data_IF_718733324499
#
_entry.id   IF_718733324499
#
_cell.length_a   1.000
_cell.length_b   1.000
_cell.length_c   1.000
_cell.angle_alpha   90.00
_cell.angle_beta   90.00
_cell.angle_gamma   90.00
#
_symmetry.space_group_name_H-M   'P 1'
#
loop_
_entity.id
_entity.type
_entity.pdbx_description
1 polymer ?
#
# COMPACT_ATOMS: atom_id res chain seq x y z
N UNK A 1 -12.55 -7.77 -20.32
CA UNK A 1 -12.83 -6.69 -19.35
C UNK A 1 -11.56 -6.33 -19.39
N UNK A 2 -11.21 -5.12 -18.72
CA UNK A 2 -9.80 -4.17 -18.51
C UNK A 2 -9.50 -4.24 -17.15
N UNK A 3 -8.46 -4.85 -16.88
CA UNK A 3 -7.76 -5.67 -15.65
C UNK A 3 -8.08 -4.30 -14.85
N UNK A 4 -8.54 -4.33 -13.44
CA UNK A 4 -8.13 -3.00 -12.60
C UNK A 4 -8.13 -3.82 -10.88
N UNK A 5 -7.31 -2.53 -10.14
CA UNK A 5 -6.93 -2.68 -9.33
C UNK A 5 -6.88 -2.18 -7.53
N UNK A 6 -7.45 -2.95 -7.18
CA UNK A 6 -8.06 -1.78 -5.36
C UNK A 6 -6.82 -1.78 -5.03
N UNK A 7 -6.94 -0.46 -3.92
CA UNK A 7 -5.56 -0.04 -3.04
C UNK A 7 -6.66 -0.23 -1.78
N UNK A 8 -5.50 -0.57 -0.66
CA UNK A 8 -5.97 -1.03 0.37
C UNK A 8 -4.73 -0.42 1.66
N UNK A 9 -5.58 -0.57 2.71
CA UNK A 9 -4.39 -0.44 3.92
C UNK A 9 -5.31 -0.19 5.21
N UNK A 10 -4.43 -0.29 6.25
CA UNK A 10 -5.06 0.90 7.40
C UNK A 10 -4.87 2.07 7.59
N UNK A 11 -5.09 3.04 8.81
CA UNK A 11 -4.80 4.44 8.69
C UNK A 11 -3.43 4.53 8.74
N UNK A 12 -2.60 5.76 8.65
CA UNK A 12 -1.20 5.86 8.45
C UNK A 12 -0.15 5.19 7.91
N UNK A 13 -1.05 3.87 6.51
CA UNK A 13 -0.14 2.83 5.67
C UNK A 13 0.77 3.51 4.32
N UNK A 14 0.46 4.60 4.34
CA UNK A 14 0.92 5.55 3.49
C UNK A 14 0.49 5.73 1.69
N UNK A 15 -0.81 5.01 1.55
CA UNK A 15 -1.52 5.18 1.04
C UNK A 15 -1.68 6.40 -0.29
N UNK A 16 -2.00 7.44 0.21
CA UNK A 16 -2.25 9.09 -0.08
C UNK A 16 -1.01 9.42 -0.61
N UNK A 17 -0.24 9.07 0.34
CA UNK A 17 1.29 9.68 -0.18
C UNK A 17 1.40 8.81 -1.36
N UNK A 18 1.12 7.98 -1.67
CA UNK A 18 1.95 6.75 -3.25
C UNK A 18 0.83 7.23 -3.68
N UNK A 19 -0.59 7.46 -3.90
CA UNK A 19 -1.18 7.58 -4.61
C UNK A 19 -1.03 9.27 -5.13
N UNK A 20 -0.68 10.19 -4.25
CA UNK A 20 -0.13 11.22 -4.92
C UNK A 20 0.91 10.99 -5.74
N UNK A 21 2.29 10.36 -5.75
CA UNK A 21 3.44 10.26 -5.69
C UNK A 21 3.22 9.05 -7.41
N UNK A 22 2.79 8.43 -7.18
CA UNK A 22 2.18 7.58 -8.25
C UNK A 22 1.88 8.03 -9.55
N UNK A 23 0.88 9.31 -8.92
CA UNK A 23 0.55 10.17 -9.98
C UNK A 23 1.44 11.31 -10.44
N UNK A 24 2.38 11.85 -10.34
CA UNK A 24 3.44 12.27 -10.45
C UNK A 24 4.52 11.29 -11.60
N UNK A 25 4.50 10.14 -11.11
CA UNK A 25 5.53 9.42 -11.69
C UNK A 25 4.80 8.98 -12.95
N UNK A 26 2.99 8.81 -13.36
CA UNK A 26 2.77 8.32 -14.10
C UNK A 26 2.88 10.05 -14.86
N UNK A 27 2.55 10.70 -14.96
CA UNK A 27 2.70 12.03 -16.05
C UNK A 27 4.22 12.02 -16.20
N UNK A 28 5.13 11.61 -15.52
CA UNK A 28 6.91 11.95 -16.37
C UNK A 28 6.68 11.07 -17.31
N UNK A 29 6.20 9.59 -16.90
CA UNK A 29 6.08 8.91 -18.22
C UNK A 29 7.36 8.25 -18.28
N UNK A 30 8.28 8.02 -16.85
CA UNK A 30 9.47 7.31 -17.25
C UNK A 30 9.63 5.99 -16.41
N UNK A 31 8.81 5.72 -15.44
CA UNK A 31 8.00 4.36 -15.63
C UNK A 31 7.47 3.20 -16.45
N UNK A 32 7.21 1.84 -15.82
CA UNK A 32 6.76 0.79 -16.81
C UNK A 32 5.38 1.34 -17.14
N UNK A 33 4.71 2.21 -16.04
CA UNK A 33 3.49 2.60 -16.29
C UNK A 33 3.66 4.15 -16.85
N UNK A 34 2.91 4.47 -17.89
CA UNK A 34 2.04 6.02 -17.73
C UNK A 34 0.51 6.15 -17.66
N UNK A 35 0.16 7.34 -17.61
CA UNK A 35 -1.31 8.12 -17.89
C UNK A 35 -2.12 7.63 -19.35
N UNK A 36 -2.62 6.50 -19.37
CA UNK A 36 -3.46 6.36 -20.46
C UNK A 36 -4.72 7.66 -21.06
N UNK A 37 -5.65 7.70 -19.73
CA UNK A 37 -6.77 8.36 -19.99
C UNK A 37 -6.51 9.69 -18.56
N UNK A 38 -6.70 10.92 -18.53
CA UNK A 38 -6.83 11.88 -18.13
C UNK A 38 -8.38 11.38 -16.70
N UNK A 39 -8.01 11.69 -15.61
CA UNK A 39 -9.18 11.49 -14.25
C UNK A 39 -10.34 12.44 -14.72
N UNK A 40 -11.43 12.26 -14.57
CA UNK A 40 -11.88 13.59 -14.33
C UNK A 40 -12.31 14.08 -12.79
N UNK A 41 -11.91 13.94 -11.74
CA UNK A 41 -11.20 14.11 -10.53
C UNK A 41 -10.27 13.54 -10.42
N UNK A 42 -9.03 14.60 -9.95
CA UNK A 42 -7.96 15.05 -9.80
C UNK A 42 -7.35 15.80 -8.75
N UNK A 43 -8.52 16.89 -8.10
CA UNK A 43 -8.58 17.76 -6.82
C UNK A 43 -7.85 17.12 -5.91
N UNK A 44 -8.52 15.78 -5.14
CA UNK A 44 -7.56 15.39 -3.99
C UNK A 44 -6.17 14.97 -4.31
N UNK A 45 -5.98 14.53 -5.61
CA UNK A 45 -4.38 14.06 -6.22
C UNK A 45 -3.34 15.02 -5.99
N UNK A 46 -4.05 16.31 -6.71
CA UNK A 46 -3.08 17.27 -6.95
C UNK A 46 -2.91 18.26 -5.71
N UNK A 47 -3.79 18.12 -5.18
CA UNK A 47 -3.62 18.85 -3.09
C UNK A 47 -2.69 18.11 -2.65
N UNK A 48 -2.62 16.63 -2.84
CA UNK A 48 -1.85 15.51 -1.96
C UNK A 48 -0.29 15.59 -2.88
N UNK A 49 -0.22 16.36 -4.04
CA UNK A 49 1.00 16.29 -4.71
C UNK A 49 1.37 17.53 -4.26
N UNK A 50 0.83 18.63 -4.32
CA UNK A 50 1.03 19.41 -3.82
C UNK A 50 1.95 19.92 -2.22
N UNK A 51 1.57 18.92 -1.73
CA UNK A 51 1.87 18.59 0.02
C UNK A 51 3.28 18.16 0.00
N UNK A 52 3.04 17.07 -0.79
CA UNK A 52 4.75 16.65 -1.68
C UNK A 52 6.11 17.23 -2.13
N UNK A 53 5.12 18.39 -2.82
CA UNK A 53 6.42 19.04 -3.51
C UNK A 53 6.64 20.39 -2.24
N UNK A 54 5.82 20.94 -1.31
CA UNK A 54 6.04 21.16 -0.49
C UNK A 54 7.03 20.95 0.99
N UNK A 55 7.95 19.37 0.34
CA UNK A 55 8.49 18.75 1.46
C UNK A 55 7.33 18.32 2.46
N UNK A 56 6.25 18.01 2.30
CA UNK A 56 5.73 17.73 3.57
C UNK A 56 4.49 16.13 2.87
N UNK A 57 4.59 15.30 4.22
CA UNK A 57 3.50 14.49 4.03
C UNK A 57 2.02 14.92 4.15
N UNK A 58 1.13 14.13 3.46
CA UNK A 58 -0.22 14.56 3.57
C UNK A 58 -0.51 13.75 5.23
N UNK A 59 -0.98 15.06 5.84
CA UNK A 59 -1.38 14.76 7.29
C UNK A 59 -2.94 13.98 6.98
N UNK A 60 -3.18 12.99 7.70
CA UNK A 60 -4.98 12.55 7.78
C UNK A 60 -5.75 13.35 7.28
N UNK A 61 -6.42 13.41 6.26
CA UNK A 61 -7.59 14.43 5.76
C UNK A 61 -8.75 14.33 7.42
N UNK A 62 -9.36 15.28 7.33
CA UNK A 62 -10.30 15.14 8.49
C UNK A 62 -11.94 14.83 7.64
N UNK A 63 -12.07 13.55 8.38
CA UNK A 63 -13.39 13.13 7.85
C UNK A 63 -14.26 13.97 7.19
N UNK A 64 -14.33 13.88 5.76
CA UNK A 64 -15.50 14.21 5.08
C UNK A 64 -15.94 13.43 4.76
N UNK A 65 -17.73 13.16 5.11
CA UNK A 65 -18.45 12.01 4.82
C UNK A 65 -18.66 11.48 3.87
N UNK A 66 -17.88 12.59 2.41
CA UNK A 66 -18.43 12.33 1.45
C UNK A 66 -17.23 11.00 0.50
N UNK A 67 -17.34 9.65 0.25
CA UNK A 67 -16.61 8.75 -0.45
C UNK A 67 -15.82 9.58 -1.65
N UNK A 68 -14.67 9.49 -1.81
CA UNK A 68 -13.98 10.23 -3.05
C UNK A 68 -13.40 9.19 -3.49
N UNK A 69 -14.19 8.55 -4.65
CA UNK A 69 -12.78 7.34 -5.39
C UNK A 69 -11.77 7.75 -6.12
N UNK A 70 -10.52 8.01 -6.22
CA UNK A 70 -10.03 8.19 -7.38
C UNK A 70 -9.81 6.99 -8.13
N UNK A 71 -10.13 7.37 -9.11
CA UNK A 71 -10.12 6.29 -10.54
C UNK A 71 -8.78 6.95 -11.64
N UNK A 72 -8.17 5.89 -12.05
CA UNK A 72 -6.82 6.25 -13.07
C UNK A 72 -6.82 5.26 -13.95
N UNK A 73 -7.01 5.80 -15.41
CA UNK A 73 -6.44 4.63 -15.98
C UNK A 73 -4.83 4.45 -16.94
N UNK A 74 -4.52 3.41 -16.12
CA UNK A 74 -2.99 3.80 -16.95
C UNK A 74 -2.96 2.59 -18.16
N UNK A 75 -1.97 2.65 -18.66
CA UNK A 75 -1.05 2.29 -20.08
C UNK A 75 0.00 1.39 -19.55
N UNK A 76 0.51 0.35 -20.25
CA UNK A 76 1.84 -0.03 -19.82
C UNK A 76 2.75 0.50 -21.37
N UNK A 77 4.01 0.95 -20.95
CA UNK A 77 4.59 1.51 -22.19
C UNK A 77 5.24 -0.03 -23.15
N UNK A 78 5.35 -1.02 -22.46
CA UNK A 78 5.92 -1.83 -23.11
C UNK A 78 4.80 -3.09 -24.48
N UNK A 79 3.77 -3.03 -23.66
CA UNK A 79 2.76 -3.85 -24.55
C UNK A 79 1.08 -2.74 -24.80
N UNK A 80 1.60 -1.73 -24.36
CA UNK A 80 0.13 -0.66 -24.41
C UNK A 80 -1.16 -1.27 -24.18
N UNK A 81 -1.14 -2.14 -23.65
CA UNK A 81 -2.44 -2.81 -22.21
C UNK A 81 -2.70 -1.71 -21.27
N UNK A 82 -3.92 -1.82 -20.70
CA UNK A 82 -4.64 -0.16 -20.62
C UNK A 82 -5.05 -1.38 -19.11
N UNK A 83 -4.84 -0.67 -18.03
CA UNK A 83 -6.04 -1.01 -16.69
C UNK A 83 -6.27 0.10 -16.05
N UNK A 84 -7.54 -0.15 -15.41
CA UNK A 84 -7.79 0.44 -14.34
C UNK A 84 -7.80 0.53 -12.74
N UNK A 85 -6.69 1.68 -12.48
CA UNK A 85 -6.54 1.89 -10.44
C UNK A 85 -7.49 2.63 -10.18
N UNK A 86 -8.29 1.45 -9.37
CA UNK A 86 -9.21 2.48 -8.51
C UNK A 86 -8.72 2.29 -6.77
N UNK A 87 -8.60 3.61 -6.49
CA UNK A 87 -8.12 4.16 -5.31
C UNK A 87 -9.57 4.54 -4.11
N UNK A 88 -10.25 3.65 -3.90
CA UNK A 88 -11.35 3.26 -2.73
C UNK A 88 -11.14 4.81 -1.63
N UNK A 89 -11.41 5.69 -1.59
CA UNK A 89 -11.31 6.59 -0.38
C UNK A 89 -12.36 6.10 1.25
N UNK A 90 -11.55 4.69 1.50
CA UNK A 90 -11.53 4.18 2.56
C UNK A 90 -10.54 4.52 3.76
N UNK A 91 -11.47 5.66 4.33
CA UNK A 91 -10.52 5.91 5.47
C UNK A 91 -10.49 4.39 6.33
N UNK A 92 -9.22 4.71 7.02
CA UNK A 92 -8.42 3.49 7.66
C UNK A 92 -9.48 2.90 8.74
N UNK A 93 -10.31 3.31 9.39
CA UNK A 93 -11.59 3.50 10.46
C UNK A 93 -12.62 2.56 9.65
N UNK A 94 -12.84 3.06 7.97
CA UNK A 94 -13.67 2.11 7.38
C UNK A 94 -13.57 0.64 7.25
N UNK A 95 -12.36 0.25 6.78
CA UNK A 95 -11.60 -0.76 7.39
C UNK A 95 -11.51 -1.27 8.30
N UNK A 96 -11.28 -1.07 9.18
CA UNK A 96 -11.38 -1.23 10.86
C UNK A 96 -12.51 -1.72 11.09
N UNK A 97 -13.84 -0.95 10.73
CA UNK A 97 -15.13 -1.33 10.87
C UNK A 97 -15.53 -2.52 10.05
N UNK A 98 -14.81 -2.58 8.73
CA UNK A 98 -15.07 -3.97 8.10
C UNK A 98 -14.72 -5.41 8.48
N UNK A 99 -14.00 -5.15 9.61
CA UNK A 99 -13.16 -6.57 10.01
C UNK A 99 -13.82 -7.03 11.48
N UNK A 100 -13.82 -5.58 12.39
CA UNK A 100 -14.74 -5.90 13.64
C UNK A 100 -16.16 -5.97 13.78
N UNK A 101 -17.00 -5.04 12.96
CA UNK A 101 -18.23 -4.71 12.75
C UNK A 101 -19.05 -6.09 11.51
N UNK A 102 -18.07 -6.40 10.44
CA UNK A 102 -18.36 -7.32 9.82
C UNK A 102 -19.34 -6.46 8.45
N UNK A 103 -19.22 -5.07 8.75
CA UNK A 103 -19.76 -3.94 7.82
C UNK A 103 -19.33 -3.84 6.89
N UNK A 104 -19.32 -4.14 5.58
CA UNK A 104 -18.97 -3.32 4.55
C UNK A 104 -19.84 -3.00 3.29
N UNK A 105 -19.33 -1.82 2.84
CA UNK A 105 -20.29 -1.09 1.64
C UNK A 105 -20.41 -2.21 0.48
N UNK A 106 -21.82 -2.55 0.23
CA UNK A 106 -21.97 -2.86 -1.71
C UNK A 106 -21.19 -2.25 -1.88
N UNK A 107 -20.97 -1.24 -2.29
CA UNK A 107 -19.93 -0.56 -3.22
C UNK A 107 -18.42 -0.86 -3.87
N UNK A 108 -18.02 -1.16 -2.22
CA UNK A 108 -16.57 -1.51 -2.11
C UNK A 108 -16.65 -3.10 -2.51
N UNK A 109 -17.31 -3.85 -2.01
CA UNK A 109 -17.58 -5.27 -2.17
C UNK A 109 -17.76 -5.69 -3.74
N UNK A 110 -18.80 -4.51 -4.76
CA UNK A 110 -18.73 -4.37 -6.01
C UNK A 110 -16.77 -3.90 -6.91
N UNK A 111 -16.28 -2.93 -6.37
CA UNK A 111 -15.15 -2.41 -6.66
C UNK A 111 -13.90 -3.72 -6.42
N UNK A 112 -14.23 -4.49 -5.52
CA UNK A 112 -13.54 -5.55 -5.19
C UNK A 112 -13.30 -6.55 -6.13
N UNK A 113 -14.93 -7.12 -6.08
CA UNK A 113 -15.24 -7.92 -7.20
C UNK A 113 -14.90 -8.24 -8.66
N UNK A 114 -15.13 -6.03 -9.39
CA UNK A 114 -14.21 -6.23 -10.44
C UNK A 114 -12.91 -6.08 -10.37
N UNK A 115 -12.24 -6.75 -9.54
CA UNK A 115 -10.79 -6.09 -9.85
C UNK A 115 -10.02 -7.59 -9.57
N UNK A 116 -8.64 -7.85 -10.42
CA UNK A 116 -7.99 -8.65 -10.52
C UNK A 116 -7.05 -8.38 -9.83
N UNK A 117 -6.59 -7.37 -9.15
CA UNK A 117 -4.82 -7.53 -8.20
C UNK A 117 -5.81 -5.98 -6.99
N UNK A 118 -4.78 -6.43 -5.96
CA UNK A 118 -4.87 -5.29 -5.47
C UNK A 118 -3.66 -5.22 -4.51
N UNK A 119 -3.27 -3.91 -3.99
CA UNK A 119 -2.13 -3.43 -3.25
C UNK A 119 -2.58 -3.17 -1.66
N UNK A 120 -1.67 -4.15 -0.53
CA UNK A 120 -2.22 -3.93 0.42
C UNK A 120 -0.77 -3.50 0.85
N UNK A 121 -1.23 -1.65 1.50
CA UNK A 121 -0.48 -1.19 2.57
C UNK A 121 -0.54 -1.33 3.79
N UNK A 122 0.83 -1.40 4.50
CA UNK A 122 1.63 -1.14 5.47
C UNK A 122 2.20 -0.77 6.08
N UNK A 123 2.78 0.36 6.55
CA UNK A 123 3.99 1.45 6.94
C UNK A 123 4.43 0.97 8.09
N UNK A 124 6.12 0.92 7.50
CA UNK A 124 7.28 0.80 8.73
C UNK A 124 7.26 1.72 9.83
N UNK A 125 7.58 1.43 10.90
CA UNK A 125 7.41 1.90 12.38
C UNK A 125 6.10 2.94 12.82
N UNK A 126 4.93 2.58 12.23
CA UNK A 126 3.53 3.18 12.42
C UNK A 126 3.45 2.96 13.95
N UNK A 127 3.04 4.12 14.58
CA UNK A 127 1.89 4.34 15.52
C UNK A 127 1.21 3.92 16.15
N UNK A 128 0.33 3.30 14.75
CA UNK A 128 -0.65 3.16 14.78
C UNK A 128 -1.01 1.69 14.34
N UNK A 129 0.15 1.17 14.64
CA UNK A 129 0.66 -0.67 14.68
C UNK A 129 0.20 -1.12 16.50
N UNK A 130 -1.10 -2.05 15.93
CA UNK A 130 -1.32 -2.80 17.44
C UNK A 130 -1.08 -3.78 17.21
N UNK A 131 0.20 -4.30 17.93
CA UNK A 131 1.13 -5.77 17.76
C UNK A 131 -0.09 -6.37 19.01
N UNK A 132 0.39 -7.93 18.34
CA UNK A 132 -0.65 -8.92 19.25
C UNK A 132 -0.01 -9.04 21.06
N UNK A 133 -0.54 -9.30 21.86
CA UNK A 133 -0.22 -9.54 22.88
C UNK A 133 0.35 -10.95 23.16
N UNK A 134 1.41 -10.99 23.64
CA UNK A 134 1.77 -12.67 23.66
C UNK A 134 1.04 -13.05 24.84
N UNK A 135 0.69 -14.32 24.67
CA UNK A 135 -0.27 -15.34 26.43
C UNK A 135 0.53 -14.26 27.26
N UNK A 136 1.90 -14.64 27.80
CA UNK A 136 2.34 -14.52 28.74
C UNK A 136 2.12 -13.10 29.69
N UNK A 137 2.54 -12.15 28.50
CA UNK A 137 1.89 -10.54 28.53
C UNK A 137 0.93 -10.36 28.75
N UNK A 138 -0.46 -10.86 27.68
CA UNK A 138 -1.98 -11.18 28.06
C UNK A 138 -2.34 -11.44 29.80
N UNK A 139 -2.27 -12.47 30.40
CA UNK A 139 -2.23 -13.09 31.09
C UNK A 139 -2.04 -12.25 32.27
N UNK A 140 -0.36 -11.96 32.03
CA UNK A 140 -0.10 -10.83 33.18
C UNK A 140 -1.02 -9.71 33.20
N UNK A 141 -0.94 -8.88 32.31
CA UNK A 141 -2.31 -7.50 31.96
C UNK A 141 -3.94 -8.00 32.52
N UNK A 142 -4.26 -9.33 31.76
CA UNK A 142 -5.30 -9.29 32.49
C UNK A 142 -5.62 -9.88 33.81
N UNK A 143 -4.77 -9.98 34.50
CA UNK A 143 -5.03 -10.24 36.20
C UNK A 143 -4.79 -8.98 36.76
N UNK A 144 -4.57 -7.91 35.94
CA UNK A 144 -3.88 -6.25 36.26
C UNK A 144 -5.56 -5.17 36.59
N UNK A 145 -6.10 -6.08 35.29
CA UNK A 145 -7.04 -4.95 34.48
C UNK A 145 -8.45 -5.15 35.27
N UNK A 146 -8.44 -4.11 35.45
CA UNK A 146 -10.36 -3.70 35.37
C UNK A 146 -10.14 -3.15 34.43
N UNK A 147 -11.17 -4.20 32.99
CA UNK A 147 -11.33 -3.92 31.73
C UNK A 147 -10.80 -2.70 31.20
N UNK A 148 -9.69 -2.31 30.68
CA UNK A 148 -9.41 -1.28 29.88
C UNK A 148 -9.22 -1.23 28.91
N UNK A 149 -9.83 0.20 28.20
CA UNK A 149 -9.97 0.74 26.99
C UNK A 149 -10.23 -0.21 25.66
N UNK A 150 -10.68 -0.04 24.92
CA UNK A 150 -10.94 -0.92 23.32
C UNK A 150 -9.47 -0.63 22.58
N UNK A 151 -8.63 -1.04 22.43
CA UNK A 151 -7.52 -0.56 21.75
C UNK A 151 -7.73 -1.46 20.34
N UNK A 152 -8.57 -1.57 20.12
CA UNK A 152 -9.05 -2.45 18.80
C UNK A 152 -8.81 -3.78 18.36
N UNK A 153 -8.15 -4.59 17.59
CA UNK A 153 -8.36 -5.66 17.04
C UNK A 153 -6.61 -5.29 16.70
N UNK A 154 -5.76 -6.36 16.64
CA UNK A 154 -4.04 -6.38 16.32
C UNK A 154 -4.21 -6.13 15.11
N UNK A 155 -3.51 -5.32 14.66
CA UNK A 155 -3.01 -5.01 13.29
C UNK A 155 -2.59 -6.47 12.01
N UNK A 156 -2.15 -7.23 12.80
CA UNK A 156 -2.32 -8.41 12.13
C UNK A 156 -2.95 -8.95 11.87
N UNK A 157 -3.90 -8.93 12.59
CA UNK A 157 -5.60 -9.60 12.62
C UNK A 157 -6.42 -8.89 11.42
N UNK A 158 -6.15 -8.33 11.64
CA UNK A 158 -7.24 -7.23 10.70
C UNK A 158 -6.64 -7.52 9.34
N UNK A 159 -4.53 -7.40 8.93
CA UNK A 159 -4.52 -7.33 8.11
C UNK A 159 -4.96 -9.27 7.10
N UNK A 160 -4.77 -9.96 8.24
CA UNK A 160 -5.15 -11.03 7.65
C UNK A 160 -6.53 -11.70 7.21
N UNK A 161 -7.36 -10.63 7.80
CA UNK A 161 -9.15 -10.73 7.18
C UNK A 161 -8.69 -10.08 6.16
N UNK A 162 -8.09 -8.79 5.77
CA UNK A 162 -8.19 -8.39 4.72
C UNK A 162 -7.84 -9.01 3.75
N UNK A 163 -7.21 -10.12 3.79
CA UNK A 163 -6.25 -10.96 2.51
C UNK A 163 -7.67 -11.92 2.57
N UNK A 164 -8.32 -12.62 3.68
CA UNK A 164 -9.39 -13.19 3.73
C UNK A 164 -10.62 -12.70 2.49
N UNK A 165 -10.71 -11.44 2.98
CA UNK A 165 -11.61 -10.45 1.75
C UNK A 165 -11.55 -10.65 0.38
N UNK A 166 -9.69 -10.46 -0.10
CA UNK A 166 -9.69 -10.33 -1.08
C UNK A 166 -9.40 -11.53 -1.85
N UNK A 167 -9.08 -12.37 -1.05
CA UNK A 167 -9.42 -14.52 -1.58
C UNK A 167 -11.11 -14.70 -1.94
N UNK A 168 -11.80 -13.99 -1.43
CA UNK A 168 -13.37 -14.11 -1.90
C UNK A 168 -13.99 -13.63 -2.61
N UNK A 169 -13.00 -12.03 -2.93
CA UNK A 169 -14.08 -10.93 -4.00
C UNK A 169 -13.60 -10.69 -5.16
N UNK A 170 -11.99 -10.80 -5.13
CA UNK A 170 -11.06 -10.85 -6.46
C UNK A 170 -11.30 -11.54 -7.52
N UNK A 171 -11.27 -10.85 -8.46
CA UNK A 171 -12.12 -11.46 -9.97
C UNK A 171 -10.65 -12.25 -10.44
N UNK A 172 -11.06 -13.51 -11.08
CA UNK A 172 -9.55 -13.91 -11.89
C UNK A 172 -9.17 -13.26 -12.72
N UNK A 173 -7.88 -13.30 -12.76
CA UNK A 173 -7.32 -12.17 -13.97
C UNK A 173 -8.18 -12.54 -15.53
N UNK A 174 -7.99 -12.16 -17.15
CA UNK A 174 -8.95 -12.12 -18.10
C UNK A 174 -8.44 -13.13 -18.68
N UNK A 175 -6.62 -13.63 -18.20
CA UNK A 175 -6.09 -14.83 -18.72
C UNK A 175 -6.22 -15.92 -18.15
N UNK A 176 -7.06 -16.02 -17.38
CA UNK A 176 -7.75 -17.08 -16.15
C UNK A 176 -6.72 -17.83 -15.29
N UNK A 177 -5.80 -16.70 -14.66
CA UNK A 177 -4.73 -17.26 -13.75
C UNK A 177 -5.28 -16.51 -12.82
N UNK A 178 -4.67 -16.38 -11.23
CA UNK A 178 -4.96 -15.54 -9.98
C UNK A 178 -4.92 -14.42 -10.07
N UNK A 179 -5.56 -13.97 -9.07
CA UNK A 179 -5.24 -12.61 -9.04
C UNK A 179 -3.96 -12.25 -8.31
N UNK A 180 -3.82 -10.82 -8.59
CA UNK A 180 -2.37 -10.55 -7.76
C UNK A 180 -2.79 -9.74 -6.77
N UNK A 181 -1.81 -9.68 -5.67
CA UNK A 181 -1.55 -9.55 -4.05
C UNK A 181 -0.03 -8.54 -4.19
N UNK A 182 -0.17 -7.67 -4.12
CA UNK A 182 0.91 -6.43 -4.27
C UNK A 182 0.95 -6.27 -2.49
N UNK A 183 1.76 -6.89 -1.58
CA UNK A 183 1.86 -6.03 -0.40
C UNK A 183 3.11 -5.28 -0.07
N UNK A 184 2.58 -4.09 0.25
CA UNK A 184 3.53 -3.44 0.21
C UNK A 184 4.36 -2.18 1.04
N UNK A 185 4.80 -2.53 1.75
CA UNK A 185 5.84 -2.01 2.88
C UNK A 185 6.08 -0.34 2.96
N UNK A 186 5.28 0.78 3.14
CA UNK A 186 5.72 1.79 3.21
C UNK A 186 6.61 2.61 3.86
N UNK A 187 7.28 3.62 3.69
CA UNK A 187 8.47 4.19 4.55
C UNK A 187 9.92 3.34 4.40
N UNK A 188 10.06 2.50 3.50
CA UNK A 188 10.84 1.63 3.24
C UNK A 188 12.18 2.26 3.54
N UNK A 189 12.54 3.50 3.55
CA UNK A 189 13.45 4.16 3.75
C UNK A 189 13.72 4.31 5.22
N UNK A 190 13.02 4.44 5.88
CA UNK A 190 13.10 4.18 7.72
C UNK A 190 14.05 2.94 8.13
N UNK A 191 14.16 1.59 7.43
CA UNK A 191 14.32 0.82 7.56
C UNK A 191 16.18 0.69 7.68
N UNK A 192 16.95 -0.35 8.43
CA UNK A 192 18.14 -0.30 8.80
C UNK A 192 18.51 -0.98 7.37
N UNK A 193 19.91 -0.74 7.30
CA UNK A 193 20.52 -1.11 6.06
C UNK A 193 20.39 -3.00 5.85
N UNK A 194 20.82 -3.60 7.14
CA UNK A 194 20.53 -5.49 7.06
C UNK A 194 19.17 -5.60 7.11
N UNK A 195 18.15 -4.80 7.42
CA UNK A 195 16.84 -4.73 6.98
C UNK A 195 16.58 -5.09 5.48
N UNK A 196 17.41 -3.88 4.91
CA UNK A 196 16.79 -3.54 3.74
C UNK A 196 17.97 -4.70 2.79
N UNK A 197 18.95 -5.44 3.18
CA UNK A 197 19.97 -6.26 2.60
C UNK A 197 18.88 -7.84 2.93
N UNK A 198 17.99 -8.10 3.74
CA UNK A 198 16.84 -9.22 3.53
C UNK A 198 16.05 -9.20 2.83
N UNK A 199 14.86 -7.73 2.88
CA UNK A 199 14.23 -7.51 1.85
C UNK A 199 13.05 -7.74 2.69
N UNK A 200 11.72 -6.99 1.82
CA UNK A 200 10.36 -6.92 2.77
C UNK A 200 10.11 -8.01 3.22
N UNK A 201 9.85 -9.18 2.66
CA UNK A 201 9.67 -10.30 2.70
C UNK A 201 9.91 -10.96 4.66
N UNK A 202 11.06 -10.81 4.16
CA UNK A 202 11.95 -10.95 5.81
C UNK A 202 11.74 -10.33 6.64
N UNK A 203 11.28 -9.29 6.57
CA UNK A 203 10.84 -8.04 7.29
C UNK A 203 9.68 -8.00 8.11
N UNK A 204 8.13 -8.46 7.03
CA UNK A 204 7.32 -9.31 7.61
C UNK A 204 7.35 -10.60 8.23
N UNK A 205 8.37 -11.42 8.03
CA UNK A 205 8.75 -12.49 8.85
C UNK A 205 8.89 -12.32 10.38
N UNK A 206 9.98 -10.79 10.26
CA UNK A 206 10.17 -10.76 11.65
C UNK A 206 8.95 -9.82 12.76
N UNK A 207 8.46 -8.88 11.97
CA UNK A 207 7.50 -8.13 12.62
C UNK A 207 5.95 -8.05 12.55
N UNK A 208 5.84 -8.58 11.46
CA UNK A 208 4.73 -9.40 10.86
C UNK A 208 4.07 -10.95 11.34
N UNK A 209 4.89 -11.37 12.21
CA UNK A 209 5.05 -13.27 11.73
C UNK A 209 3.58 -13.87 11.70
N UNK A 210 2.41 -13.38 11.84
CA UNK A 210 0.78 -13.67 11.72
C UNK A 210 0.41 -13.64 10.36
N UNK A 211 0.83 -12.14 9.71
CA UNK A 211 0.60 -11.37 8.53
C UNK A 211 1.94 -12.75 7.04
N UNK A 212 2.64 -12.71 7.56
CA UNK A 212 4.04 -13.48 6.66
C UNK A 212 3.54 -15.18 7.16
N UNK A 213 3.03 -15.24 7.74
CA UNK A 213 2.44 -17.33 7.85
C UNK A 213 1.23 -17.21 7.39
N UNK A 214 -0.02 -16.01 7.01
CA UNK A 214 -1.01 -15.96 6.28
C UNK A 214 -0.75 -15.56 4.45
N UNK A 215 0.36 -15.20 4.30
CA UNK A 215 0.98 -14.43 2.97
C UNK A 215 1.58 -16.03 2.65
N UNK A 216 1.85 -17.17 3.07
CA UNK A 216 2.65 -18.37 2.59
C UNK A 216 1.66 -19.50 2.42
N UNK A 217 0.34 -19.09 3.20
CA UNK A 217 -0.73 -19.94 3.16
C UNK A 217 -1.83 -19.79 2.04
N UNK A 218 -1.51 -18.36 1.70
CA UNK A 218 -2.25 -18.07 0.26
C UNK A 218 -2.14 -18.64 -0.43
N UNK A 219 -3.13 -19.84 -1.12
CA UNK A 219 -3.18 -20.50 -2.67
C UNK A 219 -3.84 -19.88 -3.86
N UNK A 220 -5.08 -18.85 -3.44
CA UNK A 220 -5.63 -18.35 -4.73
C UNK A 220 -5.59 -17.67 -5.08
N UNK A 221 -4.43 -16.85 -5.01
CA UNK A 221 -3.35 -15.25 -5.22
C UNK A 221 -2.43 -15.51 -4.91
N UNK A 222 -1.83 -14.83 -6.44
CA UNK A 222 -0.05 -14.55 -6.38
C UNK A 222 0.05 -13.49 -5.99
N UNK A 223 1.11 -13.75 -4.62
CA UNK A 223 1.88 -12.96 -3.80
C UNK A 223 3.07 -12.13 -4.08
N UNK A 224 3.58 -10.92 -3.99
CA UNK A 224 4.81 -10.16 -4.00
C UNK A 224 4.59 -9.39 -2.63
N UNK A 225 5.68 -9.16 -2.43
CA UNK A 225 6.12 -8.15 -1.27
C UNK A 225 7.00 -7.14 -1.88
N UNK A 226 6.64 -5.92 -1.78
CA UNK A 226 7.24 -4.95 -1.88
C UNK A 226 8.07 -3.97 -0.77
N UNK A 227 9.46 -3.24 -0.80
CA UNK A 227 9.08 -2.34 -0.09
C UNK A 227 9.56 -0.79 -0.64
N UNK A 228 8.61 0.26 -0.38
CA UNK A 228 8.45 1.23 -1.01
C UNK A 228 9.04 2.57 -0.35
N UNK A 229 9.67 3.51 -0.66
CA UNK A 229 9.81 5.02 -0.26
C UNK A 229 9.45 6.04 -1.46
N UNK A 230 8.10 6.59 -0.60
CA UNK A 230 7.46 7.82 -1.40
C UNK A 230 8.56 9.05 -1.79
N UNK A 231 9.54 9.31 -1.26
CA UNK A 231 10.28 10.78 -1.54
C UNK A 231 11.89 10.18 -1.14
N UNK A 232 12.30 8.96 -0.76
CA UNK A 232 13.67 8.51 -0.75
C UNK A 232 14.01 8.49 0.58
N UNK A 233 13.46 9.30 1.51
CA UNK A 233 14.37 9.75 3.05
C UNK A 233 13.26 10.28 3.92
N UNK A 234 13.69 10.89 4.99
CA UNK A 234 13.03 11.23 5.92
C UNK A 234 12.70 12.87 5.77
N UNK A 235 11.62 13.51 5.18
CA UNK A 235 11.56 14.78 5.33
C UNK A 235 11.36 15.64 6.84
N UNK A 236 11.42 14.88 7.86
CA UNK A 236 11.32 15.77 9.14
C UNK A 236 12.97 15.79 9.15
N UNK A 237 14.13 15.09 8.64
CA UNK A 237 15.10 15.25 8.40
C UNK A 237 15.84 16.35 7.76
N UNK A 238 15.78 17.88 8.93
CA UNK A 238 16.27 19.44 7.78
C UNK A 238 16.94 19.09 6.65
N UNK A 239 18.10 18.50 6.76
CA UNK A 239 19.70 18.40 5.42
C UNK A 239 18.44 17.58 4.32
N UNK A 240 17.92 16.26 4.53
CA UNK A 240 17.30 15.92 3.32
C UNK A 240 16.33 16.48 3.33
N UNK A 241 15.25 17.37 3.87
CA UNK A 241 14.40 18.27 3.27
C UNK A 241 14.42 18.91 1.93
N UNK A 242 15.82 19.86 2.96
CA UNK A 242 16.72 21.37 2.26
C UNK A 242 16.59 20.41 0.77
N UNK A 243 17.82 19.56 0.35
CA UNK A 243 18.50 18.56 -0.50
C UNK A 243 16.97 18.38 -1.47
N UNK A 244 15.76 17.48 -0.75
CA UNK A 244 14.62 17.37 -1.61
C UNK A 244 13.75 18.56 -2.30
N UNK A 245 13.64 19.60 -1.51
CA UNK A 245 13.42 20.98 -2.58
C UNK A 245 14.06 21.84 -2.97
N UNK A 246 15.52 21.54 -3.16
CA UNK A 246 16.52 21.67 -4.03
C UNK A 246 16.53 21.21 -5.58
N UNK A 247 16.36 19.65 -4.99
CA UNK A 247 16.23 18.86 -6.61
C UNK A 247 15.11 18.77 -7.15
N UNK A 248 13.75 19.11 -6.21
CA UNK A 248 12.40 19.03 -6.71
C UNK A 248 12.15 17.23 -6.08
N UNK A 249 10.87 16.92 -6.76
CA UNK A 249 10.08 15.14 -6.56
C UNK A 249 10.97 14.37 -7.34
N UNK A 250 11.58 14.69 -8.52
CA UNK A 250 11.90 14.19 -9.73
C UNK A 250 13.40 13.29 -9.05
N UNK A 251 13.45 11.95 -9.85
CA UNK A 251 14.74 11.59 -8.90
C UNK A 251 14.40 11.04 -7.57
N UNK A 252 13.20 11.45 -6.75
CA UNK A 252 13.47 11.06 -5.61
C UNK A 252 12.08 9.56 -4.74
N UNK A 253 12.64 9.21 -4.52
CA UNK A 253 11.37 8.00 -4.25
C UNK A 253 11.75 6.62 -5.10
N UNK A 254 11.62 5.61 -4.30
CA UNK A 254 12.32 3.95 -5.26
C UNK A 254 11.20 3.06 -4.73
N UNK A 255 11.34 1.63 -5.29
CA UNK A 255 10.91 0.75 -4.95
C UNK A 255 12.05 -0.43 -4.27
N UNK A 256 12.18 -1.31 -3.97
CA UNK A 256 12.53 -2.24 -3.26
C UNK A 256 13.04 -3.67 -4.13
N UNK A 257 13.38 -3.82 -5.31
CA UNK A 257 13.43 -4.80 -6.38
C UNK A 257 14.87 -5.79 -6.07
N UNK A 258 14.25 -7.27 -6.24
CA UNK A 258 15.91 -7.85 -6.84
C UNK A 258 16.06 -7.91 -8.03
N UNK A 259 17.43 -7.91 -7.86
CA UNK A 259 18.41 -7.71 -9.31
C UNK A 259 18.73 -9.26 -9.32
N UNK A 260 18.61 -8.85 -10.93
CA UNK A 260 18.19 -10.36 -12.34
C UNK A 260 19.22 -11.19 -11.85
N UNK A 261 20.51 -10.48 -11.30
CA UNK A 261 21.89 -10.87 -11.87
C UNK A 261 22.61 -11.09 -10.55
N UNK A 262 22.05 -10.86 -9.48
CA UNK A 262 23.13 -10.78 -8.17
C UNK A 262 22.26 -11.40 -6.82
N UNK A 263 20.79 -11.50 -7.41
CA UNK A 263 19.45 -11.44 -6.05
C UNK A 263 20.17 -10.31 -5.27
N UNK A 264 20.77 -9.21 -5.14
CA UNK A 264 20.83 -8.62 -3.85
C UNK A 264 19.39 -7.59 -4.11
N UNK A 265 19.39 -7.34 -3.42
CA UNK A 265 18.21 -6.26 -2.92
C UNK A 265 18.73 -4.77 -3.34
N UNK A 266 18.17 -3.88 -4.52
CA UNK A 266 18.43 -2.59 -4.67
C UNK A 266 17.13 -1.55 -5.61
N UNK A 267 17.43 -0.09 -5.28
CA UNK A 267 16.39 0.97 -5.20
C UNK A 267 16.46 1.03 -7.08
N UNK A 268 15.12 0.78 -7.17
CA UNK A 268 14.41 1.21 -8.25
C UNK A 268 13.91 2.53 -8.69
N UNK A 269 13.72 3.72 -9.20
CA UNK A 269 13.44 4.69 -9.47
C UNK A 269 11.61 4.64 -9.62
N UNK A 270 11.53 3.50 -10.75
CA UNK A 270 10.14 3.54 -11.07
C UNK A 270 9.17 2.79 -9.76
N UNK A 271 8.58 4.04 -9.61
CA UNK A 271 7.37 4.00 -8.44
C UNK A 271 5.91 3.22 -8.57
N UNK A 272 6.04 2.80 -10.52
CA UNK A 272 4.85 2.20 -10.96
C UNK A 272 4.70 0.81 -10.94
N UNK A 273 6.24 0.20 -10.02
CA UNK A 273 6.09 -1.14 -10.51
C UNK A 273 5.45 -2.30 -9.61
N UNK A 274 4.94 -1.83 -8.28
CA UNK A 274 3.92 -2.63 -7.72
C UNK A 274 2.67 -2.59 -8.41
N UNK A 275 2.28 -1.44 -8.57
CA UNK A 275 0.39 -1.43 -9.98
C UNK A 275 1.04 -2.60 -10.91
N UNK A 276 1.99 -1.89 -11.52
CA UNK A 276 2.43 -2.74 -12.87
C UNK A 276 2.01 -4.43 -12.75
N UNK A 277 2.92 -4.41 -11.76
CA UNK A 277 2.92 -5.96 -11.16
C UNK A 277 1.45 -6.66 -11.02
N UNK A 278 0.49 -6.06 -9.72
CA UNK A 278 -0.25 -6.04 -9.28
C UNK A 278 -1.66 -6.44 -10.88
N UNK A 279 -1.31 -5.36 -11.92
CA UNK A 279 -2.19 -5.42 -13.18
C UNK A 279 -1.74 -6.71 -13.83
N UNK A 280 -0.60 -7.26 -13.61
CA UNK A 280 -0.12 -8.17 -14.76
C UNK A 280 0.21 -7.65 -16.14
N UNK A 281 0.90 -6.42 -16.32
CA UNK A 281 1.29 -6.14 -17.20
C UNK A 281 2.87 -6.33 -17.46
#
# INVERSE_FOLDING_TARGET
MSASVVVLGGPDSGKSNYIARLWTALREKKGELVEAVQPTDIDFVLEAAEHLFQGQFIHRSEQTEDRRDFEVTVGSRSNGKQAKIVVPDISGELWWRAVTDLDVSPDLIEDMRAASGALLFLREGSDQNIQPLDWITAKKYLSKLKVADDKGAPTQVMLCELIRFLELTLARRPDGTKPRLAVVVSAWDLVGVDVFERGPMSYLEEEYPMLAGRLDDVSTLDVQVFGLSVVGGDLDEASFKKSFLEKGIDGHGWVAIRATDTDAWTKDPDLTKPVAWAIGL
#
